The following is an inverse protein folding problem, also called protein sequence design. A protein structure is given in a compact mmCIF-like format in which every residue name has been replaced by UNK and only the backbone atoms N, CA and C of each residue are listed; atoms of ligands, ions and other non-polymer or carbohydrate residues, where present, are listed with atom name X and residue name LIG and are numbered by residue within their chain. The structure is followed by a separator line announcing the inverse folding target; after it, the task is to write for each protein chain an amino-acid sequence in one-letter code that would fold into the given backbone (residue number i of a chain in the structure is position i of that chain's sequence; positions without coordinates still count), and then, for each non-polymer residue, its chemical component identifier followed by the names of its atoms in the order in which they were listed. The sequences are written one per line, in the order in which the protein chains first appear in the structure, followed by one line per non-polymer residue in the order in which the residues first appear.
data_IF_685517926392
#
_entry.id   IF_685517926392
#
_cell.length_a   1.000
_cell.length_b   1.000
_cell.length_c   1.000
_cell.angle_alpha   90.00
_cell.angle_beta   90.00
_cell.angle_gamma   90.00
#
_symmetry.space_group_name_H-M   'P 1'
#
loop_
_entity.id
_entity.type
_entity.pdbx_description
1 polymer ?
#
# COMPACT_ATOMS: atom_id res chain seq x y z
N UNK A 1 45.03 -8.39 45.00
CA UNK A 1 43.20 -7.77 44.83
C UNK A 1 42.66 -9.16 44.84
N UNK A 2 41.56 -9.46 45.79
CA UNK A 2 40.60 -10.78 45.91
C UNK A 2 39.76 -11.04 45.44
N UNK A 3 38.96 -11.89 45.03
CA UNK A 3 37.91 -12.34 43.89
C UNK A 3 36.58 -11.71 44.45
N UNK A 4 36.26 -11.22 45.91
CA UNK A 4 35.42 -10.66 46.99
C UNK A 4 35.24 -9.28 46.84
N UNK A 5 36.21 -8.69 45.64
CA UNK A 5 36.65 -7.18 45.45
C UNK A 5 35.44 -7.06 44.85
N UNK A 6 36.17 -7.56 43.48
CA UNK A 6 35.27 -7.56 41.98
C UNK A 6 33.81 -7.75 41.82
N UNK A 7 33.60 -8.77 43.03
CA UNK A 7 32.17 -8.97 43.13
C UNK A 7 31.70 -7.90 43.50
N UNK A 8 31.51 -6.76 44.76
CA UNK A 8 31.28 -6.23 45.29
C UNK A 8 30.96 -4.62 44.31
N UNK A 9 32.12 -4.54 43.31
CA UNK A 9 32.05 -3.55 42.43
C UNK A 9 31.15 -3.41 41.49
N UNK A 10 30.83 -4.68 40.96
CA UNK A 10 29.87 -5.64 39.87
C UNK A 10 28.33 -5.23 40.48
N UNK A 11 28.36 -6.05 41.61
CA UNK A 11 26.80 -6.01 42.39
C UNK A 11 26.39 -3.82 42.84
N UNK A 12 27.57 -3.42 42.87
CA UNK A 12 27.33 -1.77 43.23
C UNK A 12 27.12 -1.15 41.68
N UNK A 13 27.62 -1.60 40.57
CA UNK A 13 27.47 -1.28 39.30
C UNK A 13 26.13 -1.58 38.50
N UNK A 14 25.46 -2.66 39.26
CA UNK A 14 24.46 -2.82 38.90
C UNK A 14 23.41 -2.52 39.49
N UNK A 15 23.07 -1.91 40.76
CA UNK A 15 22.49 -1.50 42.07
C UNK A 15 22.33 0.24 41.87
N UNK A 16 23.43 1.08 40.95
CA UNK A 16 23.47 1.99 41.20
C UNK A 16 23.83 2.60 39.15
N UNK A 17 24.01 1.37 38.51
CA UNK A 17 24.22 2.24 36.87
C UNK A 17 23.09 1.13 35.98
N UNK A 18 22.81 0.52 36.21
CA UNK A 18 21.24 -0.51 35.74
C UNK A 18 20.36 -0.37 35.73
N UNK A 19 19.98 0.32 37.09
CA UNK A 19 18.41 0.92 37.70
C UNK A 19 17.68 1.71 36.73
N UNK A 20 18.76 2.61 36.52
CA UNK A 20 17.96 4.09 35.94
C UNK A 20 17.64 3.76 34.44
N UNK A 21 18.78 2.91 34.00
CA UNK A 21 18.34 3.04 32.35
C UNK A 21 17.56 2.07 31.97
N UNK A 22 17.18 0.44 32.98
CA UNK A 22 15.93 0.37 32.66
C UNK A 22 14.87 1.12 33.16
N UNK A 23 14.69 1.81 34.25
CA UNK A 23 13.68 2.61 34.58
C UNK A 23 13.45 3.62 33.47
N UNK A 24 14.24 4.20 33.27
CA UNK A 24 13.77 5.42 31.87
C UNK A 24 13.59 4.65 30.79
N UNK A 25 14.12 3.46 30.49
CA UNK A 25 14.06 2.98 29.24
C UNK A 25 12.20 2.32 29.89
N UNK A 26 11.87 1.91 30.18
CA UNK A 26 10.63 1.69 30.66
C UNK A 26 9.59 2.66 30.80
N UNK A 27 9.96 3.90 30.92
CA UNK A 27 9.08 4.79 30.88
C UNK A 27 9.05 6.04 29.54
N UNK A 28 10.03 5.46 28.89
CA UNK A 28 9.72 6.21 27.51
C UNK A 28 9.29 4.69 26.72
N UNK A 29 8.94 3.39 26.57
CA UNK A 29 8.01 2.69 25.93
C UNK A 29 6.50 2.69 26.97
N UNK A 30 6.80 3.02 27.94
CA UNK A 30 4.93 3.35 28.52
C UNK A 30 4.28 5.13 28.10
N UNK A 31 5.37 5.79 28.00
CA UNK A 31 4.75 7.01 27.45
C UNK A 31 4.64 6.75 25.84
N UNK A 32 5.27 5.76 25.08
CA UNK A 32 4.89 5.73 23.70
C UNK A 32 3.97 4.76 23.57
N UNK A 33 3.47 4.10 24.62
CA UNK A 33 2.31 3.52 24.45
C UNK A 33 1.10 4.50 24.90
N UNK A 34 1.41 5.24 25.93
CA UNK A 34 0.18 6.32 26.37
C UNK A 34 -0.72 7.04 24.78
N UNK A 35 0.88 6.79 24.12
CA UNK A 35 0.73 8.19 22.96
C UNK A 35 0.18 7.29 21.66
N UNK A 36 0.49 6.50 21.59
CA UNK A 36 -0.03 5.51 20.68
C UNK A 36 -1.41 5.04 20.76
N UNK A 37 -1.61 4.79 22.07
CA UNK A 37 -3.23 5.24 22.78
C UNK A 37 -3.77 6.14 22.36
N UNK A 38 -3.60 7.56 22.80
CA UNK A 38 -4.00 8.43 22.38
C UNK A 38 -4.48 9.01 21.01
N UNK A 39 -3.73 8.47 20.49
CA UNK A 39 -3.73 9.07 19.00
C UNK A 39 -4.75 7.62 18.33
N UNK A 40 -4.45 6.67 18.71
CA UNK A 40 -5.89 5.54 18.12
C UNK A 40 -7.08 6.61 18.72
N UNK A 41 -7.29 6.49 20.00
CA UNK A 41 -8.55 6.80 20.29
C UNK A 41 -9.25 8.15 19.72
N UNK A 42 -8.19 8.77 19.03
CA UNK A 42 -8.24 10.19 18.16
C UNK A 42 -9.12 10.01 17.10
N UNK A 43 -8.93 8.86 16.17
CA UNK A 43 -8.57 8.19 14.89
C UNK A 43 -10.24 8.16 15.52
N UNK A 44 -10.20 6.64 15.99
CA UNK A 44 -11.27 6.07 16.13
C UNK A 44 -12.12 7.16 16.63
N UNK A 45 -12.50 8.09 17.46
CA UNK A 45 -13.88 9.16 17.53
C UNK A 45 -14.11 9.62 16.21
N UNK A 46 -13.05 10.05 15.66
CA UNK A 46 -13.37 11.05 14.09
C UNK A 46 -13.67 10.26 12.53
N UNK A 47 -13.03 8.45 12.79
CA UNK A 47 -13.21 7.42 11.81
C UNK A 47 -14.86 7.27 11.66
N UNK A 48 -15.38 7.30 10.62
CA UNK A 48 -15.97 7.18 9.95
C UNK A 48 -16.82 5.27 10.73
N UNK A 49 -17.87 5.00 11.17
CA UNK A 49 -18.05 3.64 12.00
C UNK A 49 -18.96 2.46 10.55
N UNK A 50 -18.89 3.33 9.52
CA UNK A 50 -19.61 2.72 7.94
C UNK A 50 -18.67 2.97 7.30
N UNK A 51 -18.26 1.57 6.52
CA UNK A 51 -17.92 1.79 5.25
C UNK A 51 -18.54 2.86 3.94
N UNK A 52 -17.97 3.51 3.39
CA UNK A 52 -18.35 3.75 2.26
C UNK A 52 -19.43 2.94 1.11
N UNK A 53 -20.08 3.06 0.35
CA UNK A 53 -20.84 2.33 -0.53
C UNK A 53 -19.89 1.66 -1.66
N UNK A 54 -19.50 0.39 -1.70
CA UNK A 54 -18.58 -0.61 -2.41
C UNK A 54 -18.40 -0.25 -4.04
N UNK A 55 -19.34 0.25 -4.68
CA UNK A 55 -18.87 0.52 -5.87
C UNK A 55 -18.67 -0.32 -6.88
N UNK A 56 -19.07 -1.57 -6.39
CA UNK A 56 -19.21 -2.80 -7.12
C UNK A 56 -19.53 -2.62 -8.30
N UNK A 57 -19.78 -3.11 -9.46
CA UNK A 57 -20.19 -3.17 -10.75
C UNK A 57 -19.50 -3.11 -11.66
N UNK A 58 -20.06 -2.78 -13.18
CA UNK A 58 -19.65 -2.91 -14.57
C UNK A 58 -19.60 -1.31 -14.81
N UNK A 59 -18.21 -0.88 -15.16
CA UNK A 59 -17.67 0.71 -15.49
C UNK A 59 -17.83 0.38 -16.82
N UNK A 60 -17.73 1.23 -17.58
CA UNK A 60 -17.81 1.55 -19.15
C UNK A 60 -18.86 0.86 -20.26
N UNK A 61 -18.84 1.28 -21.68
CA UNK A 61 -19.64 0.88 -22.30
C UNK A 61 -18.89 -0.51 -23.09
N UNK A 62 -19.78 -1.27 -24.11
CA UNK A 62 -19.34 -1.78 -24.87
C UNK A 62 -19.77 -3.44 -25.14
N UNK A 63 -19.52 -4.06 -25.66
CA UNK A 63 -20.19 -5.50 -25.39
C UNK A 63 -18.83 -6.38 -26.26
N UNK A 64 -17.12 -5.76 -25.49
CA UNK A 64 -16.28 -6.89 -25.21
C UNK A 64 -16.46 -7.57 -24.10
N UNK A 65 -15.74 -8.87 -23.75
CA UNK A 65 -16.06 -9.44 -22.45
C UNK A 65 -15.11 -8.50 -21.49
N UNK A 66 -16.19 -7.95 -20.05
CA UNK A 66 -15.00 -7.06 -18.94
C UNK A 66 -14.34 -7.46 -18.69
N UNK A 67 -12.90 -6.67 -18.55
CA UNK A 67 -11.65 -6.99 -17.79
C UNK A 67 -12.59 -6.96 -15.90
N UNK A 68 -12.18 -8.25 -15.28
CA UNK A 68 -12.43 -8.29 -13.93
C UNK A 68 -11.06 -7.55 -12.92
N UNK A 69 -11.66 -6.58 -12.20
CA UNK A 69 -10.71 -5.63 -11.18
C UNK A 69 -10.87 -6.07 -9.99
N UNK A 70 -9.91 -6.90 -9.31
CA UNK A 70 -10.71 -6.57 -7.67
C UNK A 70 -9.51 -6.11 -7.18
N UNK A 71 -9.86 -5.50 -5.67
CA UNK A 71 -9.41 -4.69 -4.87
C UNK A 71 -9.82 -5.12 -3.26
N UNK A 72 -8.51 -5.75 -2.73
CA UNK A 72 -8.26 -6.28 -1.91
C UNK A 72 -7.18 -5.37 -0.47
N UNK A 73 -7.45 -5.52 0.95
CA UNK A 73 -6.38 -5.15 1.65
C UNK A 73 -7.44 -4.45 3.10
N UNK A 74 -7.01 -3.74 3.52
CA UNK A 74 -7.64 -2.34 4.84
C UNK A 74 -8.50 -1.85 4.22
N UNK A 75 -8.92 -0.82 5.08
CA UNK A 75 -9.97 0.62 5.10
C UNK A 75 -9.22 1.73 4.28
N UNK A 76 -7.91 1.35 3.67
CA UNK A 76 -7.20 2.29 2.27
C UNK A 76 -7.67 1.51 1.54
N UNK A 77 -8.00 0.20 1.24
CA UNK A 77 -8.96 -0.25 0.05
C UNK A 77 -10.13 0.00 0.22
N UNK A 78 -10.28 -0.02 0.81
CA UNK A 78 -12.12 0.06 1.13
C UNK A 78 -12.29 1.44 0.29
N UNK A 79 -11.28 2.67 1.02
CA UNK A 79 -11.78 4.15 0.84
C UNK A 79 -12.65 4.62 2.14
N UNK A 80 -12.30 4.05 3.42
CA UNK A 80 -12.35 4.97 4.28
C UNK A 80 -11.94 6.05 4.28
N UNK A 81 -13.07 7.14 4.61
CA UNK A 81 -12.84 8.65 4.75
C UNK A 81 -13.18 9.30 3.59
N UNK A 82 -14.12 8.54 2.71
CA UNK A 82 -14.83 9.58 1.75
C UNK A 82 -16.49 9.44 1.73
N UNK A 83 -17.08 9.64 1.22
CA UNK A 83 -18.84 9.37 1.25
C UNK A 83 -19.32 8.97 -0.01
N UNK A 84 -18.68 8.92 -1.06
CA UNK A 84 -19.44 8.72 -2.33
C UNK A 84 -18.65 7.12 -3.27
N UNK A 85 -19.41 6.34 -3.21
CA UNK A 85 -18.46 5.32 -4.01
C UNK A 85 -17.62 5.76 -5.53
N UNK A 86 -17.60 6.99 -5.73
CA UNK A 86 -17.08 7.39 -6.96
C UNK A 86 -15.72 8.10 -6.37
N UNK A 87 -15.85 8.34 -5.06
CA UNK A 87 -13.93 8.63 -4.20
C UNK A 87 -13.52 7.49 -3.86
N UNK A 88 -14.00 6.38 -3.96
CA UNK A 88 -13.21 5.21 -3.70
C UNK A 88 -12.16 4.74 -4.59
N UNK A 89 -10.79 3.96 -4.01
CA UNK A 89 -9.90 3.91 -5.29
C UNK A 89 -10.13 2.98 -6.08
N UNK A 90 -11.05 2.12 -5.49
CA UNK A 90 -11.36 0.88 -6.44
C UNK A 90 -11.99 1.60 -8.15
N UNK A 91 -13.36 2.47 -7.89
CA UNK A 91 -14.08 3.29 -8.46
C UNK A 91 -13.65 4.16 -9.58
N UNK A 92 -12.40 5.45 -8.87
CA UNK A 92 -11.34 5.85 -9.92
C UNK A 92 -10.47 5.00 -10.77
N UNK A 93 -10.49 3.70 -10.26
CA UNK A 93 -9.24 2.92 -10.86
C UNK A 93 -10.09 2.20 -12.18
N UNK A 94 -10.88 1.44 -11.64
CA UNK A 94 -11.87 1.37 -12.84
C UNK A 94 -12.63 1.98 -13.51
N UNK A 95 -13.14 3.23 -13.43
CA UNK A 95 -13.51 4.42 -14.66
C UNK A 95 -12.11 4.75 -15.35
N UNK A 96 -10.72 4.84 -15.00
CA UNK A 96 -9.68 5.26 -15.81
C UNK A 96 -9.25 3.97 -16.56
N UNK A 97 -9.08 2.80 -16.24
CA UNK A 97 -9.33 1.65 -16.73
C UNK A 97 -9.64 1.26 -17.80
N UNK A 98 -11.12 1.66 -17.70
CA UNK A 98 -12.17 1.52 -19.02
C UNK A 98 -11.62 2.32 -20.01
N UNK A 99 -11.21 3.61 -19.85
CA UNK A 99 -11.04 4.21 -20.94
C UNK A 99 -9.49 3.82 -21.28
N UNK A 100 -8.72 3.58 -20.38
CA UNK A 100 -6.95 2.77 -21.31
C UNK A 100 -7.56 2.32 -22.03
N UNK A 101 -8.40 1.06 -21.34
CA UNK A 101 -8.54 -0.19 -22.28
C UNK A 101 -9.35 -0.41 -23.05
N UNK A 102 -10.14 0.94 -23.41
CA UNK A 102 -11.51 0.96 -24.37
C UNK A 102 -12.24 -0.88 -24.29
N UNK A 103 -12.19 -0.91 -22.71
CA UNK A 103 -13.42 -2.16 -22.63
C UNK A 103 -13.90 -1.97 -21.27
N UNK A 104 -15.06 -2.76 -21.43
CA UNK A 104 -15.60 -2.78 -20.13
C UNK A 104 -15.11 -3.06 -18.78
N UNK A 105 -14.73 -3.00 -17.39
CA UNK A 105 -13.99 -3.50 -16.37
C UNK A 105 -14.98 -3.50 -15.35
N UNK A 106 -15.53 -5.01 -14.77
CA UNK A 106 -15.81 -5.14 -13.69
C UNK A 106 -15.54 -4.90 -12.63
N UNK A 107 -15.46 -4.25 -11.57
CA UNK A 107 -14.61 -3.98 -10.36
C UNK A 107 -15.56 -4.58 -9.07
N UNK A 108 -14.62 -5.35 -8.44
CA UNK A 108 -15.12 -6.72 -7.54
C UNK A 108 -14.11 -5.89 -6.24
N UNK A 109 -14.95 -5.17 -5.00
CA UNK A 109 -14.23 -4.98 -4.18
C UNK A 109 -14.38 -6.07 -2.75
N UNK A 110 -13.30 -6.83 -2.38
CA UNK A 110 -13.21 -7.55 -1.08
C UNK A 110 -12.71 -7.69 0.01
N UNK A 111 -12.01 -5.55 0.08
CA UNK A 111 -11.29 -5.45 1.00
C UNK A 111 -12.51 -5.15 2.41
N UNK A 112 -11.33 -5.13 3.58
CA UNK A 112 -11.72 -5.54 4.85
C UNK A 112 -11.66 -4.04 5.45
N UNK A 113 -12.58 -3.44 5.56
CA UNK A 113 -11.85 -2.39 7.13
C UNK A 113 -11.39 -3.18 8.18
N UNK A 114 -9.89 -2.41 8.76
CA UNK A 114 -9.36 -2.57 9.51
C UNK A 114 -8.13 -4.30 9.68
N UNK A 115 -8.61 -4.65 8.81
CA UNK A 115 -7.38 -5.92 8.13
C UNK A 115 -6.41 -6.50 8.11
N UNK A 116 -5.58 -6.76 8.54
CA UNK A 116 -4.11 -7.13 9.02
C UNK A 116 -3.88 -7.74 7.66
N UNK A 117 -2.60 -8.00 7.40
CA UNK A 117 -2.08 -8.91 6.32
C UNK A 117 -2.47 -10.74 6.65
N UNK A 118 -2.76 -11.47 8.10
CA UNK A 118 -3.21 -12.43 8.45
C UNK A 118 -4.45 -12.95 7.69
N UNK A 119 -5.35 -11.88 7.62
CA UNK A 119 -6.73 -11.92 6.82
C UNK A 119 -7.16 -11.82 5.75
N UNK A 120 -5.79 -11.78 4.82
CA UNK A 120 -5.99 -11.58 3.30
C UNK A 120 -6.39 -13.04 2.82
N UNK A 121 -6.35 -13.97 3.59
CA UNK A 121 -6.67 -15.14 3.13
C UNK A 121 -8.09 -15.52 2.86
N UNK A 122 -9.47 -15.29 3.79
CA UNK A 122 -10.12 -15.32 3.15
C UNK A 122 -10.71 -13.99 1.96
N UNK A 123 -10.21 -12.95 1.45
CA UNK A 123 -10.20 -12.25 0.62
C UNK A 123 -9.68 -12.99 -0.82
N UNK A 124 -8.86 -13.70 -0.68
CA UNK A 124 -8.02 -13.87 -1.50
C UNK A 124 -8.64 -15.43 -2.46
N UNK A 125 -9.34 -16.31 -1.37
CA UNK A 125 -10.40 -17.29 -1.70
C UNK A 125 -11.35 -16.60 -2.40
N UNK A 126 -12.30 -15.38 -1.94
CA UNK A 126 -13.04 -14.94 -2.58
C UNK A 126 -13.06 -14.41 -4.26
N UNK A 127 -11.60 -13.42 -4.48
CA UNK A 127 -11.19 -13.24 -5.11
C UNK A 127 -11.06 -14.40 -6.80
N UNK A 128 -10.13 -15.54 -6.03
CA UNK A 128 -10.15 -16.01 -6.81
C UNK A 128 -11.45 -17.27 -7.79
N UNK A 129 -12.90 -17.09 -6.93
CA UNK A 129 -13.90 -17.53 -7.42
C UNK A 129 -14.49 -16.52 -8.46
N UNK A 130 -14.06 -15.27 -8.53
CA UNK A 130 -14.75 -13.65 -9.29
C UNK A 130 -13.23 -14.34 -10.71
N UNK A 131 -12.71 -15.12 -10.89
CA UNK A 131 -11.64 -14.85 -12.15
C UNK A 131 -10.82 -13.96 -12.32
N UNK A 132 -10.26 -12.73 -11.41
CA UNK A 132 -9.66 -11.73 -11.77
C UNK A 132 -8.52 -11.29 -12.95
N UNK A 133 -8.80 -10.26 -13.87
CA UNK A 133 -7.78 -10.12 -14.88
C UNK A 133 -6.46 -9.60 -13.94
N UNK A 134 -7.11 -8.54 -12.94
CA UNK A 134 -5.68 -7.80 -12.31
C UNK A 134 -6.53 -7.65 -11.01
N UNK A 135 -5.27 -7.57 -9.96
CA UNK A 135 -6.07 -7.68 -8.50
C UNK A 135 -4.89 -6.06 -8.36
N UNK A 136 -5.53 -5.43 -7.34
CA UNK A 136 -5.30 -4.52 -6.34
C UNK A 136 -4.81 -4.92 -4.92
N UNK A 137 -4.00 -4.99 -4.21
CA UNK A 137 -3.92 -4.82 -2.92
C UNK A 137 -3.16 -3.69 -1.98
N UNK A 138 -4.43 -3.37 -1.43
CA UNK A 138 -3.59 -2.42 -0.47
C UNK A 138 -3.44 -2.92 1.26
N UNK A 139 -2.79 -3.63 1.91
CA UNK A 139 -2.81 -3.65 3.16
C UNK A 139 -1.19 -2.98 3.90
N UNK A 140 -1.20 -2.73 5.29
CA UNK A 140 -0.04 -2.91 6.20
C UNK A 140 0.04 -1.92 6.70
N UNK A 141 -0.82 -0.52 6.72
CA UNK A 141 -1.08 -0.14 7.91
C UNK A 141 -1.38 -0.79 9.57
N UNK A 142 -2.65 -1.49 9.13
CA UNK A 142 -2.97 -2.47 10.75
C UNK A 142 -2.06 -2.79 10.96
N UNK A 143 -0.57 -3.80 10.25
CA UNK A 143 0.11 -4.36 10.76
C UNK A 143 1.11 -3.53 11.55
N UNK A 144 1.42 -2.36 10.88
CA UNK A 144 2.41 -1.38 12.23
C UNK A 144 1.81 -0.86 12.84
N UNK A 145 0.59 -0.84 13.08
CA UNK A 145 -0.41 -0.30 14.36
C UNK A 145 -0.75 -1.28 15.14
N UNK A 146 -0.64 -2.58 15.01
CA UNK A 146 -0.43 -3.69 15.77
C UNK A 146 0.31 -4.49 15.97
N UNK A 147 1.88 -3.90 15.08
CA UNK A 147 3.63 -4.08 15.95
C UNK A 147 3.53 -5.28 15.14
N UNK A 148 2.76 -5.70 14.44
CA UNK A 148 2.92 -7.65 13.43
C UNK A 148 4.42 -7.24 13.07
N UNK A 149 4.80 -8.87 13.34
CA UNK A 149 6.51 -8.47 12.92
C UNK A 149 6.42 -8.29 11.16
N UNK A 150 6.98 -7.75 10.04
CA UNK A 150 7.00 -7.73 9.56
C UNK A 150 7.51 -9.12 8.44
N UNK A 151 8.51 -9.95 8.48
CA UNK A 151 8.56 -11.16 8.71
C UNK A 151 7.16 -12.34 8.47
N UNK A 152 6.15 -11.76 9.78
CA UNK A 152 4.83 -12.71 9.39
C UNK A 152 4.18 -11.77 8.33
N UNK A 153 3.92 -10.32 8.01
CA UNK A 153 3.39 -9.83 7.60
C UNK A 153 3.53 -10.26 5.81
N UNK A 154 4.98 -10.02 5.89
CA UNK A 154 4.81 -9.79 4.29
C UNK A 154 4.88 -11.85 3.73
N UNK A 155 4.77 -12.71 4.75
CA UNK A 155 4.62 -14.05 4.45
C UNK A 155 3.06 -14.22 4.13
N UNK A 156 2.33 -13.71 5.14
CA UNK A 156 0.84 -13.87 4.08
C UNK A 156 0.69 -12.64 3.13
N UNK A 157 0.94 -11.86 2.88
CA UNK A 157 1.15 -11.15 1.62
C UNK A 157 1.82 -11.86 0.49
N UNK A 158 3.13 -12.70 0.43
CA UNK A 158 3.58 -13.56 -0.32
C UNK A 158 2.84 -14.38 -0.46
N UNK A 159 1.79 -14.89 0.40
CA UNK A 159 0.94 -15.72 -0.26
C UNK A 159 -0.14 -15.75 -1.06
N UNK A 160 -0.34 -14.66 -0.70
CA UNK A 160 -2.02 -14.09 -1.26
C UNK A 160 -1.30 -13.99 -2.73
N UNK A 161 -0.46 -12.97 -2.51
CA UNK A 161 0.38 -12.70 -4.50
C UNK A 161 0.54 -13.83 -4.91
N UNK A 162 1.12 -15.14 -4.84
CA UNK A 162 1.26 -16.05 -5.19
C UNK A 162 0.07 -17.10 -5.75
N UNK A 163 -0.62 -17.08 -4.80
CA UNK A 163 -1.80 -17.63 -4.79
C UNK A 163 -2.36 -17.02 -6.49
N UNK A 164 -2.88 -15.43 -6.42
CA UNK A 164 -3.44 -14.94 -7.16
C UNK A 164 -2.63 -15.02 -8.52
N UNK A 165 -1.43 -14.74 -8.53
CA UNK A 165 -0.69 -15.43 -9.88
C UNK A 165 -0.58 -16.47 -10.69
N UNK A 166 -0.50 -17.61 -9.59
CA UNK A 166 -0.78 -19.02 -9.80
C UNK A 166 -2.58 -19.37 -10.99
N UNK A 167 -3.23 -18.55 -10.75
CA UNK A 167 -4.29 -18.30 -10.82
C UNK A 167 -4.63 -17.51 -12.24
N UNK A 168 -3.51 -16.71 -12.75
CA UNK A 168 -3.19 -16.08 -14.16
C UNK A 168 -3.44 -14.45 -13.69
N UNK A 169 -4.08 -14.35 -12.87
CA UNK A 169 -4.19 -12.56 -12.08
C UNK A 169 -3.00 -12.20 -12.45
N UNK A 170 -3.00 -10.82 -13.20
CA UNK A 170 -1.31 -9.92 -12.54
C UNK A 170 -2.26 -9.20 -11.02
N UNK A 171 -0.79 -8.96 -10.18
CA UNK A 171 -0.69 -8.50 -8.96
C UNK A 171 -0.10 -7.09 -8.98
N UNK A 172 -0.85 -6.13 -8.40
CA UNK A 172 -0.44 -4.69 -8.07
C UNK A 172 -0.65 -5.07 -6.56
N UNK A 173 0.66 -4.42 -6.02
CA UNK A 173 0.26 -4.07 -4.32
C UNK A 173 0.87 -2.58 -4.02
N UNK A 174 -0.13 -1.84 -3.70
CA UNK A 174 0.08 -0.54 -3.05
C UNK A 174 0.94 -0.57 -1.38
N UNK A 175 1.89 -0.46 -1.45
CA UNK A 175 3.02 -0.62 -0.33
C UNK A 175 2.36 0.09 1.31
N UNK A 176 2.36 -0.34 2.32
CA UNK A 176 2.47 0.74 3.14
C UNK A 176 2.48 1.74 3.33
N UNK A 177 1.83 2.80 3.94
CA UNK A 177 2.02 3.96 3.36
C UNK A 177 3.17 4.33 4.75
N UNK A 178 3.17 6.18 4.73
CA UNK A 178 4.23 6.38 5.83
C UNK A 178 3.24 7.04 7.07
N UNK A 179 3.13 5.91 8.04
CA UNK A 179 2.64 6.51 8.75
C UNK A 179 3.05 7.66 10.05
N UNK A 180 4.26 7.92 9.40
CA UNK A 180 5.01 9.57 10.03
C UNK A 180 4.57 10.59 9.26
N UNK A 181 3.57 10.68 8.39
CA UNK A 181 2.52 11.86 8.28
C UNK A 181 1.22 12.02 8.52
N UNK A 182 0.77 10.78 9.39
CA UNK A 182 -0.59 11.02 10.35
C UNK A 182 -0.58 12.07 11.07
N UNK A 183 -1.08 13.02 11.50
CA UNK A 183 -1.44 14.06 12.48
C UNK A 183 -1.32 13.60 13.76
N UNK A 184 -2.56 12.46 14.20
CA UNK A 184 -2.68 12.42 15.61
C UNK A 184 -1.49 12.07 16.09
N UNK A 185 -0.24 11.30 15.50
CA UNK A 185 0.55 10.77 16.22
C UNK A 185 1.75 11.71 16.16
N UNK A 186 1.90 12.18 17.72
CA UNK A 186 3.29 13.00 18.14
C UNK A 186 4.77 13.00 17.91
N UNK A 187 5.70 13.50 18.69
CA UNK A 187 7.37 12.96 18.77
C UNK A 187 7.15 12.38 19.87
N UNK A 188 8.20 11.36 20.11
CA UNK A 188 8.76 10.71 19.01
C UNK A 188 7.91 9.80 18.27
N UNK A 189 6.79 9.06 18.62
CA UNK A 189 5.91 7.63 18.24
C UNK A 189 5.85 8.20 16.32
N UNK A 190 6.02 9.43 15.98
CA UNK A 190 6.20 9.62 14.15
C UNK A 190 7.13 9.09 13.65
N UNK A 191 8.23 9.64 14.37
CA UNK A 191 9.81 8.98 13.80
C UNK A 191 9.82 7.61 13.61
N UNK A 192 9.62 6.82 14.96
CA UNK A 192 8.97 5.38 14.73
C UNK A 192 8.19 4.87 13.87
N UNK A 193 6.95 5.52 13.60
CA UNK A 193 5.78 4.89 12.86
C UNK A 193 6.49 5.23 11.21
N UNK A 194 7.22 6.14 11.36
CA UNK A 194 8.21 6.53 9.79
C UNK A 194 8.45 5.52 9.50
N UNK A 195 9.35 5.24 10.45
CA UNK A 195 10.37 3.66 10.09
C UNK A 195 9.88 2.90 10.05
N UNK A 196 9.12 2.33 10.63
CA UNK A 196 8.37 0.70 11.10
C UNK A 196 7.69 0.64 9.53
N UNK A 197 6.63 1.67 8.98
CA UNK A 197 6.11 2.10 7.96
C UNK A 197 7.04 1.48 6.42
N UNK A 198 7.94 2.41 6.77
CA UNK A 198 9.18 2.26 5.28
C UNK A 198 10.03 1.00 5.57
N UNK A 199 9.90 0.68 6.52
CA UNK A 199 10.64 -0.93 6.38
C UNK A 199 10.06 -1.83 6.33
N UNK A 200 8.15 -1.79 6.66
CA UNK A 200 7.39 -2.76 6.08
C UNK A 200 6.93 -2.44 4.75
N UNK A 201 7.09 -1.53 4.00
CA UNK A 201 6.94 -1.17 2.62
C UNK A 201 8.15 -1.70 1.79
N UNK A 202 9.69 -1.64 2.03
CA UNK A 202 10.70 -2.14 1.41
C UNK A 202 10.39 -3.68 1.70
N UNK A 203 9.92 -4.58 3.17
CA UNK A 203 10.06 -5.76 2.84
C UNK A 203 8.73 -6.65 1.91
N UNK A 204 7.73 -5.34 2.28
CA UNK A 204 6.41 -6.22 0.94
C UNK A 204 7.31 -6.09 -0.43
N UNK A 205 8.12 -5.12 -0.70
CA UNK A 205 8.17 -4.79 -2.03
C UNK A 205 9.20 -6.13 -2.20
N UNK A 206 10.55 -6.23 -1.80
CA UNK A 206 11.42 -7.69 -2.28
C UNK A 206 10.41 -9.09 -2.07
N UNK A 207 9.05 -9.00 -1.30
CA UNK A 207 8.73 -10.35 -1.11
C UNK A 207 7.14 -10.24 -2.79
N UNK A 208 6.78 -9.14 -2.41
CA UNK A 208 5.41 -9.32 -3.56
C UNK A 208 6.53 -9.42 -4.93
N UNK A 209 7.48 -9.12 -5.25
CA UNK A 209 7.99 -8.99 -6.21
C UNK A 209 8.76 -10.18 -6.76
N UNK A 210 9.31 -10.99 -5.76
CA UNK A 210 9.46 -12.63 -5.87
C UNK A 210 8.64 -13.32 -5.93
N UNK A 211 7.34 -13.24 -5.03
CA UNK A 211 6.14 -13.83 -5.41
C UNK A 211 5.42 -13.78 -7.02
N UNK A 212 6.06 -12.90 -7.93
CA UNK A 212 5.98 -12.36 -9.49
C UNK A 212 4.61 -11.22 -9.20
N UNK A 213 4.57 -10.62 -8.54
CA UNK A 213 3.64 -9.12 -8.59
C UNK A 213 4.87 -8.10 -8.44
N UNK A 214 4.14 -6.76 -8.77
CA UNK A 214 4.63 -5.82 -8.73
C UNK A 214 4.26 -4.79 -7.46
N UNK A 215 5.24 -3.79 -7.48
CA UNK A 215 4.40 -2.84 -6.37
C UNK A 215 4.40 -1.40 -6.64
N UNK A 216 3.90 -0.45 -5.91
CA UNK A 216 3.87 0.69 -6.02
C UNK A 216 4.11 1.37 -4.51
N UNK A 217 4.92 2.22 -4.40
CA UNK A 217 5.50 2.55 -3.20
C UNK A 217 4.27 4.05 -3.23
N UNK A 218 3.03 3.87 -1.77
CA UNK A 218 2.17 4.91 -1.43
C UNK A 218 2.88 5.85 -0.73
N UNK A 219 3.67 6.06 -0.11
CA UNK A 219 4.80 6.77 0.72
C UNK A 219 4.47 8.24 0.18
N UNK A 220 3.78 9.19 1.58
CA UNK A 220 3.30 10.67 1.33
C UNK A 220 2.89 10.73 -0.48
N UNK A 221 1.78 10.66 -1.18
CA UNK A 221 1.66 10.82 -2.40
C UNK A 221 2.78 11.70 -3.53
N UNK A 222 2.76 13.09 -2.93
CA UNK A 222 3.90 13.73 -3.71
C UNK A 222 5.13 14.60 -3.20
N UNK A 223 5.51 13.30 -1.85
CA UNK A 223 6.78 13.93 -1.38
C UNK A 223 6.29 14.47 0.24
N UNK A 224 7.60 15.34 0.74
CA UNK A 224 7.40 16.41 1.75
C UNK A 224 6.07 17.20 2.19
N UNK A 225 5.69 17.84 0.94
CA UNK A 225 4.51 18.95 0.57
C UNK A 225 3.03 18.33 1.21
N UNK A 226 2.88 17.50 0.85
CA UNK A 226 2.04 16.44 0.75
C UNK A 226 1.60 15.85 2.11
N UNK A 227 3.17 15.67 3.19
CA UNK A 227 2.29 15.53 4.73
C UNK A 227 2.04 16.45 5.28
N UNK A 228 1.97 17.87 4.70
CA UNK A 228 1.55 19.08 5.03
C UNK A 228 0.46 19.67 4.20
N UNK A 229 -0.32 19.17 3.52
CA UNK A 229 -1.53 19.48 3.13
C UNK A 229 -2.64 18.99 4.06
N UNK A 230 -3.30 19.29 4.36
CA UNK A 230 -4.43 19.03 5.18
C UNK A 230 -5.81 18.75 4.19
N UNK A 231 -5.48 18.63 2.78
CA UNK A 231 -7.10 18.35 1.95
C UNK A 231 -7.10 16.79 1.62
N UNK A 232 -6.12 16.34 1.82
CA UNK A 232 -5.61 14.83 1.31
C UNK A 232 -5.95 13.77 2.65
N UNK A 233 -6.41 14.24 3.57
CA UNK A 233 -6.68 13.38 4.85
C UNK A 233 -8.25 13.90 4.92
N UNK A 234 -8.45 12.71 5.75
CA UNK A 234 -10.31 12.69 5.85
C UNK A 234 -10.16 13.74 6.93
N UNK A 235 -11.43 13.73 7.74
CA UNK A 235 -12.06 14.24 9.18
C UNK A 235 -11.21 13.74 10.22
N UNK A 236 -10.74 12.45 9.98
CA UNK A 236 -9.66 11.62 11.23
C UNK A 236 -8.36 11.80 11.06
N UNK A 237 -8.11 12.74 10.10
CA UNK A 237 -7.02 12.96 9.94
C UNK A 237 -5.54 11.76 9.56
N UNK A 238 -6.34 10.76 9.58
CA UNK A 238 -5.74 9.19 9.66
C UNK A 238 -5.79 8.59 7.85
N UNK A 239 -7.48 8.47 7.65
CA UNK A 239 -7.41 8.10 6.05
C UNK A 239 -7.63 9.12 5.53
N UNK A 240 -6.79 9.03 3.64
CA UNK A 240 -7.20 9.92 2.46
C UNK A 240 -8.75 10.29 2.98
N UNK A 241 -8.15 11.49 2.03
CA UNK A 241 -10.24 12.59 1.78
C UNK A 241 -9.84 11.79 0.14
N UNK A 242 -11.13 12.06 -0.78
CA UNK A 242 -11.53 11.76 -1.96
C UNK A 242 -10.15 12.39 -2.58
N UNK A 243 -9.65 13.61 -2.55
CA UNK A 243 -8.62 14.26 -3.35
C UNK A 243 -7.15 12.90 -2.60
N UNK A 244 -7.54 12.93 -1.56
CA UNK A 244 -5.64 12.14 -1.33
C UNK A 244 -5.94 10.71 -2.15
N UNK A 245 -7.21 10.06 -2.37
CA UNK A 245 -7.36 9.07 -3.28
C UNK A 245 -7.15 8.63 -4.48
N UNK A 246 -7.74 9.96 -4.93
CA UNK A 246 -7.16 10.12 -6.44
C UNK A 246 -6.38 10.50 -6.38
N UNK A 247 -5.13 10.86 -5.89
CA UNK A 247 -3.70 11.24 -5.96
C UNK A 247 -2.75 9.75 -6.10
N UNK A 248 -3.23 9.02 -4.80
CA UNK A 248 -3.43 7.42 -4.62
C UNK A 248 -3.82 6.70 -5.94
N UNK A 249 -4.38 6.66 -6.32
CA UNK A 249 -4.88 5.72 -7.33
C UNK A 249 -4.07 6.59 -8.96
N UNK A 250 -3.59 7.72 -8.93
CA UNK A 250 -3.27 8.43 -10.17
C UNK A 250 -1.84 7.98 -10.39
N UNK A 251 -0.89 7.52 -9.10
CA UNK A 251 0.01 6.72 -8.63
C UNK A 251 0.20 5.24 -9.17
N UNK A 252 -1.07 4.79 -8.64
CA UNK A 252 -1.25 2.72 -8.67
C UNK A 252 -1.46 2.64 -10.47
N UNK A 253 -2.43 3.48 -11.24
CA UNK A 253 -3.14 3.48 -12.19
C UNK A 253 -1.96 3.44 -13.61
N UNK A 254 -1.01 3.62 -13.65
CA UNK A 254 0.23 3.37 -14.85
C UNK A 254 0.28 1.85 -14.12
N UNK A 255 0.64 1.07 -13.18
CA UNK A 255 1.48 -0.04 -12.89
C UNK A 255 0.01 -1.02 -13.03
N UNK A 256 -1.48 -0.57 -12.86
CA UNK A 256 -1.87 -1.42 -13.62
C UNK A 256 -2.67 -1.63 -15.14
N UNK A 257 -2.73 -1.13 -15.59
CA UNK A 257 -2.61 -0.66 -17.28
C UNK A 257 -1.44 -1.23 -17.94
N UNK A 258 -0.25 -1.49 -17.20
CA UNK A 258 0.79 -1.90 -17.74
C UNK A 258 0.74 -3.26 -17.32
N UNK A 259 0.31 -3.71 -16.52
CA UNK A 259 0.40 -5.32 -16.17
C UNK A 259 -0.86 -5.78 -16.85
N UNK A 260 -2.01 -4.98 -17.71
CA UNK A 260 -2.78 -5.65 -18.52
C UNK A 260 -2.30 -5.28 -19.56
N UNK A 261 -0.97 -4.91 -20.49
CA UNK A 261 -0.67 -4.53 -21.73
C UNK A 261 -1.65 -3.07 -22.11
N UNK A 262 -2.43 -2.70 -21.71
CA UNK A 262 -3.45 -1.52 -22.05
C UNK A 262 -2.64 0.03 -22.06
N UNK A 263 -1.57 -0.06 -21.36
CA UNK A 263 -0.75 1.30 -20.97
C UNK A 263 0.15 1.34 -22.10
N UNK A 264 -0.39 2.97 -22.84
CA UNK A 264 0.04 3.89 -24.29
C UNK A 264 1.35 2.94 -24.01
N UNK A 265 2.25 2.51 -24.83
CA UNK A 265 3.85 2.73 -25.79
C UNK A 265 4.24 4.26 -25.75
N UNK A 266 5.47 4.39 -24.67
CA UNK A 266 6.22 5.67 -24.91
C UNK A 266 6.03 5.82 -26.38
N UNK A 267 6.00 6.74 -26.75
CA UNK A 267 6.31 7.25 -28.22
C UNK A 267 7.53 7.84 -28.11
N UNK A 268 8.53 6.85 -28.29
CA UNK A 268 9.61 6.87 -28.63
C UNK A 268 10.77 5.88 -27.96
N UNK A 269 12.03 4.91 -28.58
CA UNK A 269 13.03 4.45 -28.16
C UNK A 269 13.45 5.61 -26.87
N UNK A 270 12.93 5.66 -25.77
CA UNK A 270 13.59 6.41 -24.72
C UNK A 270 14.58 4.92 -24.29
N UNK A 271 15.85 5.30 -24.50
CA UNK A 271 17.50 4.60 -23.84
C UNK A 271 16.86 4.07 -22.27
N UNK A 272 17.01 2.84 -22.22
CA UNK A 272 16.84 2.54 -21.07
C UNK A 272 18.05 3.64 -19.99
N UNK A 273 17.59 4.32 -19.27
CA UNK A 273 18.00 5.23 -18.35
C UNK A 273 18.53 4.11 -17.56
N UNK A 274 19.93 4.52 -17.51
CA UNK A 274 21.27 3.63 -16.94
C UNK A 274 20.73 3.84 -15.23
N UNK A 275 20.77 3.03 -14.56
CA UNK A 275 20.37 2.58 -12.67
C UNK A 275 19.10 2.68 -12.58
N UNK A 276 17.97 1.97 -13.93
CA UNK A 276 16.62 1.73 -13.31
C UNK A 276 16.70 0.25 -12.88
N UNK A 277 17.61 -0.38 -13.12
CA UNK A 277 17.95 -2.00 -13.21
C UNK A 277 18.32 -2.34 -12.03
N UNK A 278 18.27 -2.79 -10.72
CA UNK A 278 19.08 -2.87 -9.70
C UNK A 278 18.36 -4.37 -8.73
N UNK A 279 19.16 -5.03 -8.12
CA UNK A 279 19.04 -6.09 -7.16
C UNK A 279 17.50 -5.48 -5.96
N UNK A 280 16.87 -6.36 -5.86
CA UNK A 280 15.19 -6.17 -4.92
C UNK A 280 15.53 -5.48 -3.70
N UNK A 281 16.37 -5.91 -2.75
CA UNK A 281 16.64 -5.13 -1.49
C UNK A 281 16.90 -3.95 -2.07
N UNK A 282 17.82 -3.46 -2.81
CA UNK A 282 18.15 -2.40 -3.40
C UNK A 282 17.07 -1.14 -3.52
N UNK A 283 16.25 -1.78 -4.70
CA UNK A 283 14.79 -1.50 -5.45
C UNK A 283 14.08 -0.95 -4.20
N UNK A 284 13.78 -2.22 -3.40
CA UNK A 284 12.66 -1.85 -2.25
C UNK A 284 13.51 -1.08 -1.38
N UNK A 285 14.34 -0.64 -0.46
CA UNK A 285 14.82 0.69 0.39
C UNK A 285 14.81 1.63 -0.50
N UNK A 286 15.22 1.91 -2.01
CA UNK A 286 14.91 3.42 -2.72
C UNK A 286 13.46 3.90 -2.62
N UNK A 287 12.38 2.55 -3.26
CA UNK A 287 10.85 2.60 -3.29
C UNK A 287 10.44 3.30 -1.93
N UNK A 288 10.85 2.67 -0.76
CA UNK A 288 9.90 2.83 0.31
C UNK A 288 10.04 4.55 1.18
N UNK A 289 11.35 5.12 0.53
CA UNK A 289 11.21 6.75 1.05
C UNK A 289 10.39 7.28 -0.76
N UNK A 290 10.28 7.03 -1.45
CA UNK A 290 9.92 7.15 -2.64
C UNK A 290 8.82 7.21 -3.29
N UNK A 291 7.66 8.40 -3.06
CA UNK A 291 5.85 8.03 -3.89
C UNK A 291 5.73 7.74 -5.01
N UNK A 292 5.55 6.70 -5.74
CA UNK A 292 5.01 6.67 -6.71
C UNK A 292 6.32 5.92 -7.13
N UNK A 293 7.06 5.33 -6.63
CA UNK A 293 7.79 4.34 -7.13
C UNK A 293 7.13 2.95 -7.46
N UNK A 294 7.23 2.58 -8.69
CA UNK A 294 6.79 1.02 -9.26
C UNK A 294 7.99 0.59 -9.03
N UNK A 295 7.62 -0.85 -8.48
CA UNK A 295 9.13 -1.78 -8.76
C UNK A 295 8.38 -3.13 -8.98
N UNK A 296 8.90 -3.96 -10.03
CA UNK A 296 8.68 -4.95 -10.67
C UNK A 296 9.93 -5.70 -10.96
N UNK A 297 9.91 -7.65 -10.87
CA UNK A 297 10.83 -7.99 -11.51
C UNK A 297 11.42 -8.13 -13.24
N UNK A 298 12.86 -7.85 -13.40
CA UNK A 298 13.02 -8.13 -14.55
C UNK A 298 13.91 -9.02 -14.67
N UNK A 299 14.27 -9.04 -16.24
CA UNK A 299 15.88 -9.90 -16.20
C UNK A 299 17.20 -9.26 -16.82
N UNK A 300 18.35 -9.36 -15.92
CA UNK A 300 19.62 -8.92 -17.06
C UNK A 300 20.13 -9.97 -17.57
N UNK A 301 20.67 -10.05 -18.97
CA UNK A 301 20.87 -11.04 -19.82
C UNK A 301 20.63 -11.98 -19.62
N UNK A 302 19.19 -12.52 -19.49
CA UNK A 302 18.49 -13.45 -20.00
C UNK A 302 18.40 -14.30 -18.52
N UNK A 303 18.93 -13.34 -17.35
CA UNK A 303 18.59 -14.31 -15.78
C UNK A 303 17.93 -12.74 -15.04
N UNK A 304 16.51 -13.34 -14.12
CA UNK A 304 16.00 -12.47 -13.27
C UNK A 304 16.30 -12.70 -11.77
N UNK A 305 17.75 -13.16 -11.75
CA UNK A 305 18.27 -13.16 -10.52
C UNK A 305 19.88 -12.96 -10.91
N UNK A 306 19.80 -12.13 -9.71
CA UNK A 306 21.63 -12.27 -9.59
C UNK A 306 22.61 -12.54 -8.41
N UNK A 307 23.65 -12.01 -8.29
CA UNK A 307 24.21 -12.53 -6.73
C UNK A 307 24.06 -11.87 -5.47
N UNK A 308 22.94 -10.61 -5.74
CA UNK A 308 22.66 -10.15 -4.95
C UNK A 308 20.80 -10.09 -4.37
N UNK A 309 20.42 -11.54 -5.30
CA UNK A 309 18.96 -11.60 -5.33
C UNK A 309 18.33 -10.95 -6.81
N UNK A 310 16.91 -11.42 -6.29
CA UNK A 310 16.37 -11.39 -7.96
C UNK A 310 16.24 -9.65 -8.51
N UNK A 311 16.51 -9.89 -9.92
CA UNK A 311 16.39 -8.33 -10.54
C UNK A 311 15.15 -7.72 -10.42
N UNK A 312 15.08 -6.59 -10.17
CA UNK A 312 14.04 -5.29 -10.31
C UNK A 312 14.17 -3.77 -11.30
N UNK A 313 13.14 -3.62 -11.55
CA UNK A 313 13.35 -2.23 -12.62
C UNK A 313 12.53 -1.05 -11.65
N UNK A 314 13.46 -0.01 -11.67
CA UNK A 314 12.20 1.08 -10.55
C UNK A 314 12.07 1.62 -11.85
N UNK A 315 10.52 2.11 -11.59
CA UNK A 315 9.91 2.74 -12.67
C UNK A 315 9.37 4.07 -11.82
N UNK A 316 9.29 5.10 -12.46
CA UNK A 316 8.71 6.31 -11.78
C UNK A 316 7.86 6.75 -13.18
N UNK A 317 6.80 6.86 -13.07
CA UNK A 317 5.85 7.32 -13.85
C UNK A 317 4.94 8.59 -13.95
N UNK A 318 4.78 9.77 -14.30
CA UNK A 318 4.47 11.11 -13.91
C UNK A 318 2.67 10.67 -13.56
N UNK A 319 2.30 11.04 -12.44
CA UNK A 319 0.76 10.75 -11.77
C UNK A 319 -0.19 11.24 -13.25
N UNK A 320 -0.83 10.22 -13.57
CA UNK A 320 -1.53 10.60 -14.59
C UNK A 320 -3.29 11.55 -14.00
N UNK A 321 -3.65 12.40 -14.79
CA UNK A 321 -5.06 12.69 -14.47
C UNK A 321 -6.15 11.05 -14.56
N UNK A 322 -7.26 11.43 -13.13
CA UNK A 322 -7.92 10.77 -13.02
C UNK A 322 -9.33 11.11 -13.74
N UNK A 323 -10.09 10.40 -14.34
CA UNK A 323 -11.45 10.80 -14.32
C UNK A 323 -12.17 11.16 -12.62
N UNK A 324 -12.61 12.61 -12.70
CA UNK A 324 -13.80 13.30 -11.66
C UNK A 324 -14.63 12.24 -10.79
N UNK A 325 -15.32 11.82 -9.82
CA UNK A 325 -15.77 11.45 -9.37
C UNK A 325 -17.35 11.36 -10.09
N UNK A 326 -17.39 12.59 -10.94
CA UNK A 326 -18.79 12.59 -11.63
C UNK A 326 -18.89 11.59 -12.93
N UNK A 327 -17.49 12.09 -13.43
CA UNK A 327 -17.34 10.94 -14.85
C UNK A 327 -17.12 9.52 -14.25
N UNK A 328 -16.58 8.85 -13.04
CA UNK A 328 -16.32 7.79 -12.59
C UNK A 328 -18.00 7.19 -12.44
N UNK A 329 -19.01 8.25 -12.35
CA UNK A 329 -20.64 8.30 -12.11
C UNK A 329 -21.10 7.65 -12.96
N UNK A 330 -20.48 8.43 -14.15
CA UNK A 330 -21.45 7.97 -15.25
C UNK A 330 -20.49 6.90 -15.89
N UNK A 331 -19.44 6.98 -16.00
CA UNK A 331 -19.13 5.55 -16.43
C UNK A 331 -19.97 3.87 -15.75
N UNK A 332 -20.19 4.32 -14.52
CA UNK A 332 -21.00 3.42 -14.00
C UNK A 332 -22.59 3.13 -14.50
N UNK A 333 -23.38 4.60 -14.41
CA UNK A 333 -24.60 4.23 -15.46
C UNK A 333 -24.56 4.27 -16.33
N UNK A 334 -23.77 4.61 -16.99
CA UNK A 334 -23.36 4.40 -19.12
C UNK A 334 -23.91 2.72 -19.25
N UNK A 335 -23.83 1.95 -18.53
CA UNK A 335 -24.18 0.08 -18.88
C UNK A 335 -26.03 0.48 -18.55
N UNK A 336 -26.46 1.23 -17.79
CA UNK A 336 -28.37 1.05 -17.68
C UNK A 336 -29.43 1.84 -19.00
N UNK A 337 -28.43 2.10 -20.15
CA UNK A 337 -28.92 2.50 -21.29
C UNK A 337 -29.00 1.51 -22.10
N UNK A 338 -29.99 0.69 -22.18
CA UNK A 338 -30.34 -0.37 -23.32
C UNK A 338 -31.53 0.67 -24.38
N UNK A 339 -30.52 1.47 -25.07
CA UNK A 339 -31.50 2.09 -26.12
C UNK A 339 -32.37 0.96 -26.91
N UNK A 340 -33.97 0.48 -26.73
CA UNK A 340 -34.35 -0.07 -27.55
C UNK A 340 -34.66 0.10 -29.15
#
# INVERSE_FOLDING_TARGET
MTRAGRARRLAAAAAYGGGGVGLAGAGLLGWLRLEARAARRRVEARTSKQDPPSGDGLYGRGRAKPLVFTVLGDSSAVGLGVERATETPGVLLAAALTELAERPVRLVRLAVSGAESCELDPQVERALAEKPDVVLIMIGANDVTTRTRPAVSVRHLADAVRRLRESGAQVVVGTCPDLGTIRPIGQPLRLLARRWSRQMAAAQTIAVVEAGGRTVSLGSVLGPSFAQDRSLFSVDEFHPSAAGYAQAAAVILPALADALGVWPAPTGRRRERRGTVRPVARAAARAAGRPGTEVRATEVRGSGTGPLGTWARLLRRRPTELPTPEEAGEAAEAVEVPVG
#
